data_IF_097577905294
#
_entry.id   IF_097577905294
#
_cell.length_a   1.000
_cell.length_b   1.000
_cell.length_c   1.000
_cell.angle_alpha   90.00
_cell.angle_beta   90.00
_cell.angle_gamma   90.00
#
_symmetry.space_group_name_H-M   'P 1'
#
loop_
_entity.id
_entity.type
_entity.pdbx_description
1 polymer ?
#
# COMPACT_ATOMS: atom_id res chain seq x y z
N UNK A 1 39.08 -3.55 3.07
CA UNK A 1 38.20 -3.69 4.11
C UNK A 1 36.52 -3.73 3.09
N UNK A 2 36.16 -4.75 2.64
CA UNK A 2 34.95 -5.50 2.06
C UNK A 2 33.93 -5.17 3.42
N UNK A 3 32.73 -4.37 3.23
CA UNK A 3 31.35 -4.29 3.79
C UNK A 3 30.87 -4.99 2.82
N UNK A 4 30.21 -6.64 2.99
CA UNK A 4 29.24 -6.99 2.58
C UNK A 4 27.75 -6.74 3.10
N UNK A 5 26.96 -6.07 2.29
CA UNK A 5 25.72 -5.64 2.65
C UNK A 5 24.78 -7.12 2.01
N UNK A 6 24.36 -7.41 3.09
CA UNK A 6 23.07 -8.22 3.36
C UNK A 6 21.71 -7.87 2.97
N UNK A 7 21.40 -8.02 2.01
CA UNK A 7 19.87 -7.61 1.27
C UNK A 7 19.19 -8.73 1.91
N UNK A 8 18.03 -9.10 2.53
CA UNK A 8 17.36 -9.80 2.54
C UNK A 8 16.26 -9.58 1.10
N UNK A 9 16.25 -10.42 0.21
CA UNK A 9 15.80 -10.04 -1.38
C UNK A 9 14.17 -11.13 -0.71
N UNK A 10 13.17 -10.73 0.03
CA UNK A 10 11.64 -11.36 0.13
C UNK A 10 10.84 -11.32 -0.92
N UNK A 11 11.42 -12.38 -1.74
CA UNK A 11 10.51 -12.49 -2.41
C UNK A 11 9.83 -13.95 -1.94
N UNK A 12 8.62 -13.87 -0.87
CA UNK A 12 8.03 -15.04 -0.54
C UNK A 12 6.25 -14.94 -1.57
N UNK A 13 6.24 -14.24 -2.30
CA UNK A 13 5.08 -14.01 -3.28
C UNK A 13 5.11 -14.99 -3.93
N UNK A 14 3.65 -15.65 -3.51
CA UNK A 14 3.45 -16.84 -4.57
C UNK A 14 2.60 -16.57 -5.73
N UNK A 15 2.52 -16.97 -6.73
CA UNK A 15 2.00 -17.03 -8.38
C UNK A 15 0.79 -17.44 -7.98
N UNK A 16 -0.50 -16.73 -8.10
CA UNK A 16 -1.77 -17.23 -7.93
C UNK A 16 -2.76 -16.70 -6.53
N UNK A 17 -1.65 -16.97 -5.37
CA UNK A 17 -1.97 -16.46 -4.11
C UNK A 17 -2.20 -14.89 -3.89
N UNK A 18 -0.87 -14.32 -4.05
CA UNK A 18 -0.44 -13.10 -4.23
C UNK A 18 -0.80 -12.34 -5.22
N UNK A 19 -0.56 -12.81 -6.58
CA UNK A 19 -1.03 -12.72 -7.75
C UNK A 19 -2.31 -11.98 -8.44
N UNK A 20 -3.07 -12.87 -7.31
CA UNK A 20 -4.58 -12.66 -7.97
C UNK A 20 -5.44 -11.74 -7.19
N UNK A 21 -5.17 -11.82 -5.92
CA UNK A 21 -4.98 -10.39 -4.89
C UNK A 21 -3.85 -9.75 -4.82
N UNK A 22 -3.44 -9.03 -6.09
CA UNK A 22 -2.83 -8.20 -6.24
C UNK A 22 -3.61 -7.00 -5.96
N UNK A 23 -3.96 -6.71 -4.74
CA UNK A 23 -4.14 -5.25 -4.28
C UNK A 23 -2.52 -4.53 -4.60
N UNK A 24 -2.55 -3.95 -5.65
CA UNK A 24 -1.67 -3.12 -6.06
C UNK A 24 -1.16 -2.28 -4.81
N UNK A 25 -0.94 -1.56 -4.42
CA UNK A 25 -0.98 -0.65 -2.94
C UNK A 25 -1.28 0.86 -3.69
N UNK A 26 -1.45 0.29 -4.79
CA UNK A 26 -1.88 1.45 -5.69
C UNK A 26 -3.75 1.93 -5.55
N UNK A 27 -4.35 2.88 -4.54
CA UNK A 27 -5.62 2.91 -4.17
C UNK A 27 -6.20 3.13 -5.46
N UNK A 28 -7.06 2.75 -5.72
CA UNK A 28 -8.26 3.07 -7.07
C UNK A 28 -8.82 4.31 -6.38
N UNK A 29 -8.21 5.80 -7.77
CA UNK A 29 -8.76 6.82 -7.18
C UNK A 29 -10.74 7.11 -6.88
N UNK A 30 -11.70 5.79 -7.39
CA UNK A 30 -12.58 6.06 -7.22
C UNK A 30 -13.26 5.37 -5.71
N UNK A 31 -11.86 4.86 -5.11
CA UNK A 31 -11.71 4.61 -3.51
C UNK A 31 -11.42 5.58 -2.82
N UNK A 32 -10.48 6.74 -3.11
CA UNK A 32 -10.20 7.60 -2.57
C UNK A 32 -10.96 8.91 -2.23
N UNK A 33 -11.71 8.89 -3.69
CA UNK A 33 -12.54 10.06 -3.44
C UNK A 33 -14.06 9.61 -2.66
N UNK A 34 -14.04 8.27 -2.30
CA UNK A 34 -15.50 7.49 -1.76
C UNK A 34 -14.80 8.03 -0.09
N UNK A 35 -13.41 7.80 0.44
CA UNK A 35 -13.29 7.98 1.53
C UNK A 35 -13.06 9.58 1.58
N UNK A 36 -12.78 10.23 0.98
CA UNK A 36 -12.43 11.68 1.23
C UNK A 36 -14.19 12.56 1.43
N UNK A 37 -14.60 11.93 0.23
CA UNK A 37 -16.10 12.06 0.96
C UNK A 37 -16.81 12.13 1.93
N UNK A 38 -16.48 10.85 2.60
CA UNK A 38 -16.90 10.41 3.69
C UNK A 38 -16.15 11.28 4.88
N UNK A 39 -15.07 11.71 5.11
CA UNK A 39 -14.62 12.13 5.67
C UNK A 39 -14.92 13.95 5.32
N UNK A 40 -15.22 14.23 4.76
CA UNK A 40 -15.88 15.36 4.31
C UNK A 40 -17.30 15.91 5.51
N UNK A 41 -17.99 14.78 4.72
CA UNK A 41 -19.46 14.38 5.19
C UNK A 41 -19.29 14.19 7.13
N UNK A 42 -18.75 13.92 7.59
CA UNK A 42 -18.34 13.95 9.19
C UNK A 42 -17.35 14.47 9.73
N UNK A 43 -16.81 15.78 9.07
CA UNK A 43 -15.48 16.60 8.78
C UNK A 43 -14.50 16.04 9.93
N UNK A 44 -13.89 15.00 9.27
CA UNK A 44 -12.69 14.13 9.77
C UNK A 44 -11.50 14.67 9.43
N UNK A 45 -9.88 14.58 10.40
CA UNK A 45 -8.81 14.76 10.02
C UNK A 45 -8.23 13.43 9.07
N UNK A 46 -7.82 14.03 7.78
CA UNK A 46 -7.16 12.71 7.09
C UNK A 46 -5.62 12.85 7.20
N UNK A 47 -4.74 11.75 7.76
CA UNK A 47 -3.29 11.83 7.31
C UNK A 47 -3.00 10.77 6.58
N UNK A 48 -2.12 11.14 6.22
CA UNK A 48 -0.69 10.01 5.01
C UNK A 48 0.16 9.47 5.85
N UNK A 49 0.22 7.99 6.17
CA UNK A 49 1.56 7.73 6.50
C UNK A 49 2.32 7.14 5.46
N UNK A 50 3.36 7.29 4.99
CA UNK A 50 4.04 6.69 4.24
C UNK A 50 4.96 6.01 5.01
N UNK A 51 5.52 4.25 3.92
CA UNK A 51 5.93 3.19 4.53
C UNK A 51 7.47 3.34 3.84
#
# INVERSE_FOLDING_TARGET
RYKLRIVARGFTQREGIDYQEVFAPVANLESIRIILALAAKYNLELDQMDV
#
